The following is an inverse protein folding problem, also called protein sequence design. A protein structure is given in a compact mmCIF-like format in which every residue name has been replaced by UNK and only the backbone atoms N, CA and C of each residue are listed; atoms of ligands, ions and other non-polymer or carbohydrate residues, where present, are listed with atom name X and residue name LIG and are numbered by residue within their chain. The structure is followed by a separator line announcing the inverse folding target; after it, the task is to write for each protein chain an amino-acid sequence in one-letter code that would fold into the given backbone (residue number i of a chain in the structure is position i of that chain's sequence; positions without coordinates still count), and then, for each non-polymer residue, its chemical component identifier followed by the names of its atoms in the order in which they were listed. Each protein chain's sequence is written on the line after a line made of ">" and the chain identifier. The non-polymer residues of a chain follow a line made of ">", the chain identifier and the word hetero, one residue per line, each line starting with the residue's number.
data_IF_468917910486
#
_entry.id   IF_468917910486
#
_cell.length_a   1.000
_cell.length_b   1.000
_cell.length_c   1.000
_cell.angle_alpha   90.00
_cell.angle_beta   90.00
_cell.angle_gamma   90.00
#
_symmetry.space_group_name_H-M   'P 1'
#
loop_
_entity.id
_entity.type
_entity.pdbx_description
1 polymer ?
#
# COMPACT_ATOMS: atom_id res chain seq x y z
N UNK A 1 17.85 52.50 4.59
CA UNK A 1 18.19 51.31 4.43
C UNK A 1 17.86 50.98 2.96
N UNK A 2 18.59 50.65 2.09
CA UNK A 2 18.04 50.63 0.63
C UNK A 2 17.54 50.08 0.45
N UNK A 3 16.31 50.14 -1.00
CA UNK A 3 15.71 49.26 -1.67
C UNK A 3 16.30 48.17 -2.30
N UNK A 4 16.17 47.23 -1.94
CA UNK A 4 16.36 46.16 -3.10
C UNK A 4 16.31 46.50 -4.32
N UNK A 5 17.03 46.18 -5.28
CA UNK A 5 16.78 46.83 -7.40
C UNK A 5 15.58 45.66 -7.40
N UNK A 6 14.69 45.72 -8.37
CA UNK A 6 13.95 44.76 -9.28
C UNK A 6 14.29 43.77 -9.48
N UNK A 7 16.02 43.45 -10.25
CA UNK A 7 17.24 42.75 -10.51
C UNK A 7 16.85 41.87 -8.87
N UNK A 8 17.27 41.95 -8.10
CA UNK A 8 17.80 40.97 -6.80
C UNK A 8 16.16 40.14 -6.03
N UNK A 9 15.27 41.31 -6.52
CA UNK A 9 13.85 40.38 -6.37
C UNK A 9 13.71 38.93 -6.87
N UNK A 10 13.89 39.61 -8.44
CA UNK A 10 13.93 38.30 -9.47
C UNK A 10 14.61 37.41 -8.79
N UNK A 11 15.85 37.49 -8.78
CA UNK A 11 17.18 36.72 -8.77
C UNK A 11 16.11 35.39 -7.20
N UNK A 12 15.91 36.44 -6.08
CA UNK A 12 15.29 35.78 -4.67
C UNK A 12 14.41 35.15 -5.02
N UNK A 13 13.44 35.49 -6.25
CA UNK A 13 11.90 34.51 -6.66
C UNK A 13 12.46 33.23 -7.27
N UNK A 14 13.13 33.52 -7.89
CA UNK A 14 14.17 32.55 -8.79
C UNK A 14 14.53 30.73 -7.95
N UNK A 15 15.48 31.38 -6.54
CA UNK A 15 16.18 30.48 -6.04
C UNK A 15 14.84 30.10 -4.84
N UNK A 16 13.48 30.91 -4.76
CA UNK A 16 12.63 30.52 -3.91
C UNK A 16 11.92 29.19 -4.89
N UNK A 17 11.65 29.59 -6.37
CA UNK A 17 10.87 28.68 -7.09
C UNK A 17 11.97 27.38 -7.02
N UNK A 18 13.36 27.47 -7.40
CA UNK A 18 14.01 25.91 -7.41
C UNK A 18 13.51 25.77 -6.03
N UNK A 19 13.74 26.17 -4.80
CA UNK A 19 13.68 25.54 -3.53
C UNK A 19 12.57 24.56 -3.66
N UNK A 20 11.50 25.66 -3.73
CA UNK A 20 9.86 24.54 -3.87
C UNK A 20 9.72 23.43 -4.51
N UNK A 21 10.54 23.53 -6.11
CA UNK A 21 10.49 22.53 -6.67
C UNK A 21 11.32 21.67 -6.33
N UNK A 22 12.24 21.75 -5.43
CA UNK A 22 13.08 20.47 -4.54
C UNK A 22 12.46 19.76 -3.73
N UNK A 23 11.76 20.47 -3.03
CA UNK A 23 11.02 20.28 -2.01
C UNK A 23 9.29 19.44 -2.60
N UNK A 24 8.80 19.88 -3.36
CA UNK A 24 7.87 18.67 -4.19
C UNK A 24 8.17 17.72 -4.87
N UNK A 25 9.68 17.74 -5.22
CA UNK A 25 9.90 16.25 -6.15
C UNK A 25 10.26 15.29 -4.90
N UNK A 26 10.62 16.05 -3.81
CA UNK A 26 11.21 15.07 -2.19
C UNK A 26 9.88 14.23 -1.68
N UNK A 27 9.04 15.36 -1.28
CA UNK A 27 7.63 14.76 -1.12
C UNK A 27 6.97 13.93 -1.46
N UNK A 28 7.08 14.24 -3.22
CA UNK A 28 6.45 13.11 -4.28
C UNK A 28 7.41 11.59 -4.06
N UNK A 29 8.57 12.14 -3.93
CA UNK A 29 9.09 10.48 -3.87
C UNK A 29 8.93 10.02 -2.59
N UNK A 30 8.98 10.71 -1.21
CA UNK A 30 8.08 10.07 0.12
C UNK A 30 7.00 9.66 -0.43
N UNK A 31 6.22 9.89 -0.69
CA UNK A 31 4.36 9.12 -0.95
C UNK A 31 4.73 8.05 -1.51
N UNK A 32 5.56 8.27 -2.52
CA UNK A 32 5.59 7.25 -3.61
C UNK A 32 6.10 5.79 -2.48
N UNK A 33 7.25 6.25 -2.09
CA UNK A 33 7.91 5.18 -1.13
C UNK A 33 6.65 4.50 0.11
N UNK A 34 5.82 5.65 0.70
CA UNK A 34 4.92 5.07 1.38
C UNK A 34 3.97 4.29 0.97
N UNK A 35 3.11 4.33 -0.52
CA UNK A 35 2.31 3.54 -1.32
C UNK A 35 3.28 2.40 -1.39
N UNK A 36 4.10 1.99 -1.54
CA UNK A 36 5.10 0.72 -1.87
C UNK A 36 5.22 0.13 -0.50
N UNK A 37 5.85 0.49 0.13
CA UNK A 37 5.95 -0.07 1.78
C UNK A 37 4.03 -0.36 2.36
N UNK A 38 3.71 0.55 2.13
CA UNK A 38 2.26 0.41 2.36
C UNK A 38 1.40 -1.66 1.67
N UNK A 39 2.00 -1.39 0.13
CA UNK A 39 1.52 -2.54 -0.51
C UNK A 39 1.97 -3.44 -0.27
N UNK A 40 3.41 -3.62 -0.21
CA UNK A 40 4.19 -4.57 0.09
C UNK A 40 4.08 -5.55 1.53
N UNK A 41 3.70 -4.45 2.57
CA UNK A 41 3.17 -4.97 3.70
C UNK A 41 2.20 -5.86 3.54
N UNK A 42 1.38 -4.92 2.96
CA UNK A 42 -0.13 -5.93 2.61
C UNK A 42 -0.03 -7.26 2.29
N UNK A 43 0.91 -7.27 0.55
CA UNK A 43 0.40 -8.31 -0.10
C UNK A 43 1.78 -9.77 0.51
N UNK A 44 2.76 -8.99 1.92
CA UNK A 44 2.91 -10.12 2.40
C UNK A 44 2.04 -10.84 3.90
N UNK A 45 1.58 -9.74 4.18
CA UNK A 45 0.99 -10.30 5.33
C UNK A 45 -0.52 -11.24 4.35
N UNK A 46 -0.85 -10.78 3.52
CA UNK A 46 -2.28 -11.80 2.63
C UNK A 46 -1.40 -12.99 2.11
N UNK A 47 -0.40 -12.86 1.71
CA UNK A 47 0.77 -14.71 1.45
C UNK A 47 0.85 -15.00 2.67
N UNK A 48 1.22 -14.58 3.67
CA UNK A 48 1.76 -15.08 5.19
C UNK A 48 0.10 -15.85 5.39
N UNK A 49 -1.17 -15.57 5.06
CA UNK A 49 -2.36 -16.36 5.51
C UNK A 49 -2.68 -17.27 4.70
N UNK A 50 -2.13 -17.31 3.61
CA UNK A 50 -1.86 -18.58 2.40
C UNK A 50 -1.16 -18.89 2.62
N UNK A 51 -0.03 -19.11 3.47
CA UNK A 51 1.21 -19.83 4.02
C UNK A 51 0.81 -20.59 5.25
N UNK A 52 0.41 -20.05 6.15
CA UNK A 52 -0.34 -20.71 7.22
C UNK A 52 -1.38 -20.85 7.65
N UNK A 53 -2.28 -21.04 6.81
CA UNK A 53 -3.59 -22.10 6.76
C UNK A 53 -3.34 -23.25 5.69
N UNK A 54 -3.08 -22.75 4.49
CA UNK A 54 -2.93 -23.75 3.27
C UNK A 54 -1.67 -24.18 3.35
N UNK A 55 -0.66 -24.24 3.70
CA UNK A 55 0.60 -24.38 3.32
C UNK A 55 1.25 -24.34 2.06
N UNK A 56 0.83 -23.45 1.79
CA UNK A 56 0.94 -22.93 0.37
C UNK A 56 2.21 -21.56 -0.24
N UNK A 57 3.18 -21.70 -0.45
CA UNK A 57 4.37 -20.99 -0.55
C UNK A 57 4.78 -20.86 -1.70
N UNK A 58 4.97 -21.28 -2.92
CA UNK A 58 4.51 -21.37 -4.55
C UNK A 58 3.73 -20.87 -5.24
N UNK A 59 4.51 -19.67 -6.18
CA UNK A 59 3.41 -19.22 -7.01
C UNK A 59 2.68 -19.91 -7.78
N UNK A 60 3.64 -21.42 -8.27
CA UNK A 60 2.55 -22.27 -8.75
C UNK A 60 1.51 -23.05 -8.01
N UNK A 61 1.50 -23.31 -6.95
CA UNK A 61 0.12 -24.00 -6.14
C UNK A 61 -0.55 -22.61 -5.75
N UNK A 62 -0.21 -21.57 -5.75
CA UNK A 62 -1.52 -20.07 -5.17
C UNK A 62 -1.61 -20.30 -6.28
N UNK A 63 -1.56 -20.32 -7.92
CA UNK A 63 -2.42 -20.10 -8.96
C UNK A 63 -3.28 -21.11 -9.22
N UNK A 64 -2.83 -22.24 -8.94
CA UNK A 64 -4.05 -23.82 -9.02
C UNK A 64 -4.84 -23.19 -7.55
N UNK A 65 -4.80 -23.02 -6.62
CA UNK A 65 -5.71 -22.73 -5.52
C UNK A 65 -6.91 -21.57 -6.40
N UNK A 66 -5.93 -20.41 -7.26
CA UNK A 66 -6.97 -18.81 -6.89
C UNK A 66 -7.89 -19.97 -8.17
N UNK A 67 -7.27 -20.86 -9.01
CA UNK A 67 -8.13 -21.00 -10.52
C UNK A 67 -9.03 -22.24 -10.33
N UNK A 68 -9.30 -23.21 -8.92
CA UNK A 68 -10.07 -23.68 -8.43
C UNK A 68 -11.18 -23.21 -7.93
N UNK A 69 -10.63 -22.02 -7.16
CA UNK A 69 -12.04 -21.20 -6.22
C UNK A 69 -12.44 -20.04 -7.40
N UNK A 70 -11.87 -19.69 -8.26
CA UNK A 70 -11.83 -18.49 -9.05
C UNK A 70 -13.44 -18.52 -9.42
N UNK A 71 -14.30 -19.00 -9.96
CA UNK A 71 -15.60 -18.94 -10.31
C UNK A 71 -16.77 -18.84 -9.24
N UNK A 72 -15.95 -19.45 -8.01
CA UNK A 72 -16.79 -19.95 -6.31
C UNK A 72 -16.88 -17.75 -6.05
N UNK A 73 -15.79 -17.35 -5.66
CA UNK A 73 -15.01 -16.22 -5.36
C UNK A 73 -16.05 -15.38 -6.07
N UNK A 74 -15.92 -15.37 -7.47
CA UNK A 74 -16.62 -14.38 -8.11
C UNK A 74 -18.26 -14.44 -8.11
N UNK A 75 -19.06 -15.15 -7.76
CA UNK A 75 -19.92 -15.44 -7.97
C UNK A 75 -20.73 -15.01 -6.17
N UNK A 76 -19.95 -15.23 -5.41
CA UNK A 76 -20.07 -14.77 -4.00
C UNK A 76 -19.85 -14.08 -3.10
N UNK A 77 -19.30 -13.33 -4.03
CA UNK A 77 -17.69 -11.89 -3.88
C UNK A 77 -18.69 -10.63 -2.87
N UNK A 78 -19.69 -10.50 -2.68
CA UNK A 78 -20.89 -9.70 -1.99
C UNK A 78 -20.69 -10.45 -0.74
N UNK A 79 -21.42 -11.75 -0.69
CA UNK A 79 -21.32 -12.13 0.29
C UNK A 79 -20.17 -12.64 1.18
N UNK A 80 -19.14 -13.45 0.49
CA UNK A 80 -17.64 -12.92 1.35
C UNK A 80 -17.21 -11.90 1.93
N UNK A 81 -17.60 -10.56 1.25
CA UNK A 81 -17.25 -9.23 1.72
C UNK A 81 -18.36 -8.70 2.91
N UNK A 82 -19.18 -9.50 3.08
CA UNK A 82 -20.11 -8.95 4.09
C UNK A 82 -20.03 -10.12 5.29
N UNK A 83 -19.12 -11.27 5.59
CA UNK A 83 -18.64 -11.28 6.44
C UNK A 83 -17.98 -10.95 7.70
N UNK A 84 -18.75 -11.17 8.83
CA UNK A 84 -18.30 -10.45 10.09
C UNK A 84 -16.85 -11.26 10.45
N UNK A 85 -15.94 -9.96 10.39
CA UNK A 85 -14.68 -10.41 10.70
C UNK A 85 -13.80 -11.19 11.76
N UNK A 86 -14.87 -10.75 13.19
CA UNK A 86 -14.15 -11.25 14.26
C UNK A 86 -14.88 -12.67 14.40
N UNK A 87 -16.22 -13.32 13.75
CA UNK A 87 -16.45 -14.44 13.83
C UNK A 87 -15.39 -15.12 12.71
N UNK A 88 -15.09 -14.51 11.03
CA UNK A 88 -13.87 -15.30 10.73
C UNK A 88 -13.09 -15.34 11.04
N UNK A 89 -12.33 -14.51 11.87
CA UNK A 89 -11.43 -14.75 13.09
C UNK A 89 -11.13 -15.79 13.46
N UNK A 90 -12.23 -16.09 14.66
CA UNK A 90 -12.93 -16.86 15.68
C UNK A 90 -12.37 -18.29 14.96
N UNK A 91 -12.75 -18.54 13.56
CA UNK A 91 -13.59 -19.56 12.94
C UNK A 91 -11.58 -20.45 12.43
N UNK A 92 -10.39 -19.13 12.03
CA UNK A 92 -9.22 -19.45 11.86
C UNK A 92 -8.62 -19.51 13.18
N UNK A 93 -9.28 -19.78 14.05
CA UNK A 93 -7.99 -19.47 15.44
C UNK A 93 -7.05 -18.91 15.71
N UNK A 94 -7.04 -17.20 15.14
CA UNK A 94 -6.08 -16.49 15.18
C UNK A 94 -6.50 -15.92 16.39
N UNK A 95 -5.37 -16.40 17.15
CA UNK A 95 -4.83 -15.63 18.27
C UNK A 95 -4.34 -14.56 17.78
N UNK A 96 -4.86 -13.46 18.17
CA UNK A 96 -4.06 -12.00 17.83
C UNK A 96 -3.59 -11.75 19.59
N UNK A 97 -1.85 -11.93 19.60
CA UNK A 97 -1.32 -11.60 20.71
C UNK A 97 -1.45 -10.04 20.71
N UNK A 98 -2.27 -9.28 21.76
CA UNK A 98 -2.34 -8.05 21.37
C UNK A 98 -0.57 -6.55 21.43
#
# INVERSE_FOLDING_TARGET
>A
MARRTEEERLVDLEEKIRKMQMEKQRLANQVRQKERKERTRRLIQVGGLIEKYFEIKGEEETIKLIVSFKESVEKNKEKILSLDIDQARKILQVHIDK
#
